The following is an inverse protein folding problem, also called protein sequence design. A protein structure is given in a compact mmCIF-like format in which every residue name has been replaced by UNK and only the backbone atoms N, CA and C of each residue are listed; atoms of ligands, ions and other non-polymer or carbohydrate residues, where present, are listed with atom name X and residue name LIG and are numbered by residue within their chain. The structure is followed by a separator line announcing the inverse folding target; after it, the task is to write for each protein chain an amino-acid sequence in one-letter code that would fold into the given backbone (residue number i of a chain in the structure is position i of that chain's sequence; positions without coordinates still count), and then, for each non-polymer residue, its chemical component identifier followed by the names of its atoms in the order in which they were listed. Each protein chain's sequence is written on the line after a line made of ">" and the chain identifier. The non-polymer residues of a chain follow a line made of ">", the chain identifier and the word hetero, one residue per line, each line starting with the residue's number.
data_IF_994952568384
#
_entry.id   IF_994952568384
#
_cell.length_a   1.000
_cell.length_b   1.000
_cell.length_c   1.000
_cell.angle_alpha   90.00
_cell.angle_beta   90.00
_cell.angle_gamma   90.00
#
_symmetry.space_group_name_H-M   'P 1'
#
loop_
_entity.id
_entity.type
_entity.pdbx_description
1 polymer ?
#
# COMPACT_ATOMS: atom_id res chain seq x y z
N UNK A 1 -5.55 -20.83 -10.24
CA UNK A 1 -6.76 -19.59 -11.52
C UNK A 1 -6.25 -18.27 -11.23
N UNK A 2 -6.06 -17.47 -11.57
CA UNK A 2 -5.79 -16.15 -11.57
C UNK A 2 -6.80 -15.40 -12.04
N UNK A 3 -7.84 -15.24 -11.09
CA UNK A 3 -9.30 -14.41 -11.58
C UNK A 3 -8.28 -13.21 -12.17
N UNK A 4 -8.90 -12.86 -13.37
CA UNK A 4 -8.39 -11.79 -13.68
C UNK A 4 -9.65 -10.57 -13.49
N UNK A 5 -9.60 -10.19 -12.78
CA UNK A 5 -10.96 -8.87 -12.03
C UNK A 5 -10.27 -7.76 -12.54
N UNK A 6 -11.46 -7.66 -14.02
CA UNK A 6 -10.84 -6.44 -14.76
C UNK A 6 -10.52 -5.04 -14.32
N UNK A 7 -9.39 -4.52 -14.48
CA UNK A 7 -9.36 -2.92 -13.78
C UNK A 7 -8.64 -2.21 -14.40
N UNK A 8 -9.15 -0.54 -14.59
CA UNK A 8 -8.14 0.21 -15.64
C UNK A 8 -6.94 0.05 -15.12
N UNK A 9 -6.32 0.04 -13.73
CA UNK A 9 -5.40 0.07 -13.61
C UNK A 9 -4.82 1.71 -13.15
N UNK A 10 -5.50 2.00 -12.98
CA UNK A 10 -5.48 3.88 -12.51
C UNK A 10 -6.14 3.82 -11.02
N UNK A 11 -6.29 3.25 -10.36
CA UNK A 11 -6.29 3.25 -8.52
C UNK A 11 -4.97 3.52 -7.84
N UNK A 12 -4.02 3.34 -8.08
CA UNK A 12 -3.09 3.34 -7.81
C UNK A 12 -2.02 4.79 -8.47
N UNK A 13 -2.17 5.16 -9.51
CA UNK A 13 -2.17 6.67 -9.81
C UNK A 13 -3.10 7.65 -9.13
N UNK A 14 -4.57 7.23 -9.42
CA UNK A 14 -5.48 8.70 -8.54
C UNK A 14 -4.99 8.38 -7.04
N UNK A 15 -4.38 7.70 -6.36
CA UNK A 15 -4.37 7.40 -5.10
C UNK A 15 -2.76 8.41 -4.40
N UNK A 16 -1.77 8.02 -5.46
CA UNK A 16 -0.75 8.66 -5.62
C UNK A 16 -1.15 10.17 -5.87
N UNK A 17 -1.89 10.52 -6.67
CA UNK A 17 -1.81 11.97 -7.43
C UNK A 17 -2.27 12.58 -6.02
N UNK A 18 -3.19 11.81 -5.32
CA UNK A 18 -3.87 12.62 -4.07
C UNK A 18 -3.49 13.07 -3.14
N UNK A 19 -2.57 11.66 -2.80
CA UNK A 19 -1.31 11.88 -1.76
C UNK A 19 -0.63 12.84 -1.79
N UNK A 20 0.06 13.15 -3.00
CA UNK A 20 1.13 14.48 -3.64
C UNK A 20 0.06 15.62 -3.35
N UNK A 21 -0.65 15.82 -3.82
CA UNK A 21 -1.75 17.28 -3.87
C UNK A 21 -1.49 17.43 -2.51
N UNK A 22 -1.53 16.30 -1.57
CA UNK A 22 -1.76 16.88 -0.14
C UNK A 22 -0.44 17.10 1.09
N UNK A 23 0.76 16.94 0.30
CA UNK A 23 2.20 17.17 0.82
C UNK A 23 2.29 15.87 1.60
N UNK A 24 1.64 15.00 1.09
CA UNK A 24 2.36 13.40 1.86
C UNK A 24 3.06 12.53 0.92
N UNK A 25 3.35 11.37 1.25
CA UNK A 25 4.13 10.46 0.65
C UNK A 25 3.08 8.81 0.38
N UNK A 26 3.36 8.46 -0.45
CA UNK A 26 2.82 6.83 -0.51
C UNK A 26 4.22 5.85 -0.84
N UNK A 27 3.96 4.67 0.01
CA UNK A 27 5.27 4.12 -0.54
C UNK A 27 4.00 2.12 -0.82
N UNK A 28 4.76 1.35 -1.19
CA UNK A 28 3.90 0.26 -1.36
C UNK A 28 5.96 -0.86 -1.30
N UNK A 29 5.26 -1.72 -0.20
CA UNK A 29 6.32 -3.09 -0.52
C UNK A 29 5.55 -3.96 -0.20
N UNK A 30 6.64 -4.97 -0.90
CA UNK A 30 6.08 -6.38 -1.22
C UNK A 30 7.34 -7.88 -1.84
N UNK A 31 7.68 -8.57 -0.69
CA UNK A 31 6.51 -9.29 0.10
C UNK A 31 6.21 -8.46 1.49
N UNK A 32 5.08 -8.48 2.51
CA UNK A 32 5.54 -7.88 3.84
C UNK A 32 6.42 -7.63 4.66
N UNK A 33 7.28 -6.43 5.29
CA UNK A 33 7.91 -6.71 5.41
C UNK A 33 8.14 -7.75 6.95
N UNK A 34 9.12 -8.40 7.23
CA UNK A 34 9.40 -9.00 7.99
C UNK A 34 8.96 -8.40 9.77
N UNK A 35 9.48 -7.69 9.86
CA UNK A 35 9.30 -6.96 11.35
C UNK A 35 8.04 -6.42 11.19
N UNK A 36 7.08 -6.36 9.91
CA UNK A 36 5.60 -5.53 10.12
C UNK A 36 4.75 -6.45 10.93
N UNK A 37 3.42 -6.38 11.00
CA UNK A 37 2.65 -7.28 11.30
C UNK A 37 3.19 -9.25 11.80
N UNK A 38 3.96 -8.96 13.23
CA UNK A 38 4.53 -10.27 13.21
C UNK A 38 3.45 -11.21 13.62
N UNK A 39 1.91 -10.83 13.82
CA UNK A 39 1.11 -12.28 13.97
C UNK A 39 0.18 -11.97 12.96
N UNK A 40 0.53 -12.15 11.92
CA UNK A 40 -0.23 -12.43 10.47
C UNK A 40 -0.35 -13.65 10.22
N UNK A 41 -1.12 -14.06 10.38
CA UNK A 41 -0.55 -16.12 10.02
C UNK A 41 -0.45 -16.05 8.03
N UNK A 42 0.76 -15.77 8.09
CA UNK A 42 1.17 -15.84 6.63
C UNK A 42 1.60 -16.86 5.60
N UNK A 43 1.00 -18.39 6.37
CA UNK A 43 0.72 -19.08 6.10
C UNK A 43 1.79 -20.61 5.33
N UNK A 44 2.82 -19.83 5.09
CA UNK A 44 3.78 -19.61 3.80
C UNK A 44 4.75 -18.78 4.36
N UNK A 45 5.09 -18.63 2.73
CA UNK A 45 6.04 -17.71 2.17
C UNK A 45 4.76 -15.74 2.44
N UNK A 46 6.06 -15.25 2.81
CA UNK A 46 5.08 -13.92 2.97
C UNK A 46 4.23 -13.26 1.86
N UNK A 47 3.20 -13.66 1.15
CA UNK A 47 2.43 -12.87 0.35
C UNK A 47 1.71 -11.63 0.64
N UNK A 48 1.88 -10.73 -0.32
CA UNK A 48 0.95 -9.72 0.16
C UNK A 48 1.74 -8.21 -0.34
N UNK A 49 1.26 -7.17 -0.37
CA UNK A 49 1.53 -5.78 -0.14
C UNK A 49 1.16 -4.60 0.98
N UNK A 50 2.22 -4.02 1.19
CA UNK A 50 1.99 -3.39 2.09
C UNK A 50 1.99 -1.85 1.65
N UNK A 51 0.90 -0.90 2.10
CA UNK A 51 0.91 0.36 1.04
C UNK A 51 0.87 1.59 2.36
N UNK A 52 1.97 1.86 2.94
CA UNK A 52 2.08 3.18 3.79
C UNK A 52 1.71 4.78 3.57
N UNK A 53 1.16 5.14 3.74
CA UNK A 53 0.25 6.19 3.56
C UNK A 53 0.83 7.49 4.61
N UNK A 54 1.60 8.34 4.02
CA UNK A 54 2.02 9.28 5.25
C UNK A 54 1.48 11.12 5.03
N UNK A 55 0.56 11.57 5.19
CA UNK A 55 0.28 12.84 5.47
C UNK A 55 0.57 13.75 6.33
N UNK A 56 0.53 14.87 6.03
CA UNK A 56 1.37 15.99 6.99
C UNK A 56 -0.42 16.59 7.41
N UNK A 57 0.05 16.26 9.14
CA UNK A 57 -1.14 17.08 9.65
C UNK A 57 -1.09 18.70 9.91
N UNK A 58 -2.35 18.78 9.94
CA UNK A 58 -2.37 20.77 10.32
C UNK A 58 -1.80 20.80 11.95
N UNK A 59 -0.51 20.71 12.06
CA UNK A 59 0.12 21.05 13.29
C UNK A 59 0.29 22.40 13.42
N UNK A 60 -0.53 23.40 13.95
CA UNK A 60 0.06 25.08 13.88
C UNK A 60 0.95 25.28 14.93
#
# INVERSE_FOLDING_TARGET
>A
MSQKVGGSGLGLTITKGIVKNHGGTIKCESPVPPEDFPELPLGGERQGAVFTILLPTASS
#
